data_IF_728294680197
#
_entry.id   IF_728294680197
#
_cell.length_a   1.000
_cell.length_b   1.000
_cell.length_c   1.000
_cell.angle_alpha   90.00
_cell.angle_beta   90.00
_cell.angle_gamma   90.00
#
_symmetry.space_group_name_H-M   'P 1'
#
loop_
_entity.id
_entity.type
_entity.pdbx_description
1 polymer ?
#
# COMPACT_ATOMS: atom_id res chain seq x y z
N UNK A 1 -32.23 27.95 5.11
CA UNK A 1 -30.73 27.59 5.46
C UNK A 1 -30.33 25.90 5.59
N UNK A 2 -29.84 25.35 4.70
CA UNK A 2 -29.43 24.31 4.47
C UNK A 2 -28.19 24.22 5.68
N UNK A 3 -28.03 23.42 6.64
CA UNK A 3 -26.67 23.37 7.45
C UNK A 3 -25.51 23.16 6.96
N UNK A 4 -24.42 23.61 6.99
CA UNK A 4 -23.22 23.27 6.28
C UNK A 4 -23.10 21.63 6.39
N UNK A 5 -24.02 21.07 7.18
CA UNK A 5 -23.69 19.81 7.81
C UNK A 5 -24.43 18.92 6.68
N UNK A 6 -25.35 19.21 5.52
CA UNK A 6 -26.50 18.83 4.49
C UNK A 6 -25.38 18.53 3.38
N UNK A 7 -24.69 19.69 3.29
CA UNK A 7 -23.55 19.92 1.46
C UNK A 7 -22.73 18.47 1.35
N UNK A 8 -22.25 18.22 2.78
CA UNK A 8 -21.12 16.56 3.18
C UNK A 8 -22.04 15.45 2.29
N UNK A 9 -23.18 15.51 1.96
CA UNK A 9 -24.20 14.62 2.18
C UNK A 9 -23.95 13.60 0.32
N UNK A 10 -22.40 14.20 -0.10
CA UNK A 10 -21.79 13.43 -1.07
C UNK A 10 -20.73 12.42 0.12
N UNK A 11 -21.06 11.35 0.32
CA UNK A 11 -20.41 10.80 1.44
C UNK A 11 -18.86 9.95 0.71
N UNK A 12 -18.28 11.05 1.36
CA UNK A 12 -16.65 10.35 0.91
C UNK A 12 -16.24 10.10 2.35
N UNK A 13 -16.39 8.96 2.75
CA UNK A 13 -15.87 7.89 3.95
C UNK A 13 -14.64 7.92 4.11
N UNK A 14 -14.04 8.64 4.61
CA UNK A 14 -12.37 8.35 4.56
C UNK A 14 -12.45 7.83 6.31
N UNK A 15 -12.26 6.77 6.24
CA UNK A 15 -11.97 5.83 7.20
C UNK A 15 -10.83 5.93 7.59
N UNK A 16 -9.92 6.35 8.41
CA UNK A 16 -9.09 5.92 9.08
C UNK A 16 -8.95 4.29 9.45
N UNK A 17 -8.28 3.44 9.19
CA UNK A 17 -8.89 1.88 9.70
C UNK A 17 -7.34 1.25 10.03
N UNK A 18 -6.71 2.02 9.68
CA UNK A 18 -5.22 1.08 10.46
C UNK A 18 -4.32 2.12 11.25
N UNK A 19 -4.57 1.90 12.71
CA UNK A 19 -3.30 2.38 13.25
C UNK A 19 -2.58 1.61 14.16
N UNK A 20 -1.02 1.43 13.61
CA UNK A 20 0.13 1.31 14.56
C UNK A 20 0.38 1.78 15.66
N UNK A 21 0.20 1.65 17.00
CA UNK A 21 0.35 2.36 17.88
C UNK A 21 1.93 2.01 18.80
N UNK A 22 3.17 1.64 18.17
CA UNK A 22 4.54 1.96 18.72
C UNK A 22 5.28 2.95 18.24
N UNK A 23 6.07 3.69 18.76
CA UNK A 23 6.58 5.06 18.61
C UNK A 23 7.14 4.98 17.13
N UNK A 24 6.83 4.32 15.81
CA UNK A 24 6.83 5.00 14.48
C UNK A 24 5.11 4.66 14.20
N UNK A 25 4.94 6.26 13.94
CA UNK A 25 3.29 6.08 13.39
C UNK A 25 3.22 5.54 11.76
N UNK A 26 3.15 4.25 11.35
CA UNK A 26 2.67 3.67 10.06
C UNK A 26 1.39 3.63 9.97
N UNK A 27 0.72 4.33 9.21
CA UNK A 27 -0.50 4.67 8.56
C UNK A 27 -1.22 4.62 7.80
N UNK A 28 -1.89 3.52 7.53
CA UNK A 28 -2.47 3.20 6.17
C UNK A 28 -4.33 3.49 6.52
N UNK A 29 -4.64 3.98 5.38
CA UNK A 29 -5.89 4.99 4.66
C UNK A 29 -7.00 4.16 3.94
N UNK A 30 -8.08 3.89 4.67
CA UNK A 30 -8.68 3.08 3.17
C UNK A 30 -10.13 4.48 2.87
N UNK A 31 -10.28 4.69 1.54
CA UNK A 31 -11.03 5.96 0.90
C UNK A 31 -11.97 4.83 0.23
N UNK A 32 -13.76 5.26 0.69
CA UNK A 32 -14.75 3.98 0.16
C UNK A 32 -15.48 5.75 -0.31
N UNK A 33 -15.80 5.43 -1.70
CA UNK A 33 -16.63 6.62 -2.37
C UNK A 33 -18.04 5.87 -3.00
N UNK A 34 -18.57 6.34 -3.68
CA UNK A 34 -19.60 5.57 -4.26
C UNK A 34 -19.58 5.00 -5.46
N UNK A 35 -18.27 5.25 -6.17
CA UNK A 35 -17.34 5.00 -7.46
C UNK A 35 -16.35 3.80 -7.14
N UNK A 36 -15.89 3.52 -5.91
CA UNK A 36 -14.88 2.97 -5.36
C UNK A 36 -14.01 2.86 -3.94
N UNK A 37 -13.53 1.61 -4.22
CA UNK A 37 -12.87 2.17 -2.53
C UNK A 37 -11.01 1.54 -3.29
N UNK A 38 -10.67 2.59 -2.34
CA UNK A 38 -9.01 2.74 -2.47
C UNK A 38 -8.51 2.24 -1.11
N UNK A 39 -7.23 1.76 -1.36
CA UNK A 39 -6.16 1.36 -0.05
C UNK A 39 -5.26 2.38 -0.44
N UNK A 40 -4.59 3.20 0.62
CA UNK A 40 -3.47 3.73 0.60
C UNK A 40 -2.29 3.20 1.88
N UNK A 41 -1.84 2.94 1.97
CA UNK A 41 -0.75 2.10 2.79
C UNK A 41 0.01 3.17 3.71
N UNK A 42 0.51 4.45 3.48
CA UNK A 42 1.24 5.14 4.09
C UNK A 42 2.87 4.60 4.20
N UNK A 43 3.13 4.55 5.40
CA UNK A 43 4.16 4.03 5.46
C UNK A 43 4.34 2.13 6.37
N UNK A 44 2.89 2.12 6.43
CA UNK A 44 2.30 0.82 6.95
C UNK A 44 2.98 -0.31 5.90
N UNK A 45 4.11 -1.04 5.85
CA UNK A 45 4.69 -2.34 5.36
C UNK A 45 5.77 -3.11 5.85
N UNK A 46 5.84 -4.27 5.49
CA UNK A 46 7.19 -5.02 6.51
C UNK A 46 8.13 -4.56 6.42
N UNK A 47 8.63 -3.65 7.00
CA UNK A 47 9.67 -3.69 6.89
C UNK A 47 10.95 -4.26 8.06
N UNK A 48 11.68 -4.79 6.94
CA UNK A 48 13.08 -5.19 7.61
C UNK A 48 14.40 -4.88 6.63
N UNK A 49 15.32 -5.04 7.98
CA UNK A 49 16.33 -4.69 7.59
C UNK A 49 17.32 -5.20 7.85
N UNK A 50 18.28 -5.79 6.59
CA UNK A 50 20.04 -6.32 6.86
C UNK A 50 20.65 -6.02 7.66
N UNK A 51 21.16 -6.15 9.06
CA UNK A 51 21.74 -5.38 10.30
C UNK A 51 21.40 -5.75 11.56
N UNK A 52 19.84 -5.27 11.23
CA UNK A 52 18.84 -5.15 12.62
C UNK A 52 18.90 -6.17 13.34
N UNK A 53 18.87 -6.34 14.34
CA UNK A 53 18.18 -7.55 15.53
C UNK A 53 17.64 -8.51 14.54
N UNK A 54 17.09 -9.88 14.79
CA UNK A 54 16.55 -10.27 13.93
C UNK A 54 15.19 -10.38 14.89
N UNK A 55 15.05 -10.11 16.44
CA UNK A 55 13.47 -10.09 17.04
C UNK A 55 12.99 -8.71 16.71
N UNK A 56 13.79 -7.63 16.20
CA UNK A 56 13.16 -6.64 16.06
C UNK A 56 12.42 -7.14 14.64
N UNK A 57 13.20 -6.84 13.52
CA UNK A 57 12.50 -7.41 12.27
C UNK A 57 11.28 -8.35 12.16
N UNK A 58 11.43 -9.16 12.95
CA UNK A 58 10.13 -10.27 13.19
C UNK A 58 9.17 -10.12 14.10
N UNK A 59 9.03 -8.84 14.68
CA UNK A 59 7.72 -7.92 15.36
C UNK A 59 7.60 -6.86 14.31
N UNK A 60 8.03 -5.96 13.34
CA UNK A 60 7.90 -5.39 12.59
C UNK A 60 7.28 -6.05 11.21
N UNK A 61 7.28 -7.24 11.08
CA UNK A 61 7.11 -8.10 10.09
C UNK A 61 5.60 -9.08 10.55
N UNK A 62 5.82 -9.53 12.00
CA UNK A 62 4.67 -9.34 12.64
C UNK A 62 3.29 -8.76 13.06
N UNK A 63 3.67 -7.71 13.02
CA UNK A 63 2.63 -6.42 13.34
C UNK A 63 2.45 -5.59 11.80
N UNK A 64 3.08 -5.86 10.75
CA UNK A 64 2.56 -5.51 9.28
C UNK A 64 1.47 -6.84 9.03
N UNK A 65 2.03 -7.95 9.26
CA UNK A 65 0.81 -8.91 9.08
C UNK A 65 -0.34 -8.95 9.63
N UNK A 66 -0.15 -8.71 10.91
CA UNK A 66 -1.91 -8.44 11.65
C UNK A 66 -2.47 -7.25 10.88
N UNK A 67 -2.21 -6.02 10.67
CA UNK A 67 -3.10 -5.08 9.88
C UNK A 67 -3.32 -5.41 8.77
N UNK A 68 -2.67 -6.18 7.92
CA UNK A 68 -3.14 -6.71 6.85
C UNK A 68 -3.99 -7.95 6.89
N UNK A 69 -3.96 -8.47 7.92
CA UNK A 69 -5.01 -9.06 8.33
C UNK A 69 -6.19 -9.19 8.69
N UNK A 70 -6.33 -7.72 8.74
CA UNK A 70 -7.63 -6.81 9.68
C UNK A 70 -8.61 -6.68 8.39
N UNK A 71 -7.85 -6.27 6.77
CA UNK A 71 -8.34 -6.12 5.78
C UNK A 71 -8.46 -6.91 4.63
N UNK A 72 -8.13 -8.38 5.27
CA UNK A 72 -8.80 -9.48 4.70
C UNK A 72 -9.95 -9.92 4.20
N UNK A 73 -10.70 -9.99 2.81
CA UNK A 73 -11.61 -10.04 2.66
C UNK A 73 -12.70 -9.05 2.24
N UNK A 74 -11.90 -7.44 2.19
CA UNK A 74 -12.02 -6.51 1.56
C UNK A 74 -11.61 -6.62 -0.34
N UNK A 75 -12.30 -6.01 -0.74
CA UNK A 75 -12.00 -5.85 -2.02
C UNK A 75 -11.60 -3.87 -2.26
N UNK A 76 -10.50 -3.91 -3.25
CA UNK A 76 -10.29 -2.39 -3.19
C UNK A 76 -10.04 -2.60 -5.02
N UNK A 77 -9.92 -1.16 -5.69
CA UNK A 77 -10.09 -1.13 -7.06
C UNK A 77 -8.83 -0.63 -7.48
N UNK A 78 -8.28 0.21 -6.51
CA UNK A 78 -6.88 0.40 -6.16
C UNK A 78 -5.89 0.49 -4.87
N UNK A 79 -4.80 0.05 -4.70
CA UNK A 79 -4.03 0.50 -3.95
C UNK A 79 -2.61 1.24 -4.15
N UNK A 80 -1.98 1.77 -3.06
CA UNK A 80 -0.97 2.31 -3.14
C UNK A 80 -0.07 1.60 -2.17
N UNK A 81 1.04 0.82 -2.45
CA UNK A 81 1.84 -0.10 -1.30
C UNK A 81 3.01 -0.03 -1.91
N UNK A 82 4.26 0.48 -0.99
CA UNK A 82 5.58 0.43 -0.53
C UNK A 82 6.21 -0.47 -1.85
N UNK A 83 7.27 -0.15 -2.46
CA UNK A 83 7.90 -0.77 -3.20
C UNK A 83 9.60 -0.62 -2.87
N UNK A 84 10.31 -0.66 -1.66
CA UNK A 84 11.16 -0.01 -1.02
C UNK A 84 12.60 -0.60 -1.41
N UNK A 85 13.37 -0.12 -2.68
CA UNK A 85 14.75 -0.68 -2.73
C UNK A 85 15.99 -0.48 -1.97
N UNK A 86 16.17 0.26 -0.94
CA UNK A 86 16.70 0.37 0.19
C UNK A 86 17.00 -0.55 1.39
N UNK A 87 15.50 -1.24 1.39
CA UNK A 87 15.42 -2.99 1.37
C UNK A 87 16.44 -4.24 1.01
N UNK A 88 17.16 -3.88 0.04
CA UNK A 88 17.71 -4.96 -0.86
C UNK A 88 17.04 -6.11 -1.24
N UNK A 89 16.99 -6.89 -0.55
CA UNK A 89 16.88 -8.15 -1.15
C UNK A 89 15.08 -8.39 -0.74
N UNK A 90 14.83 -7.71 0.22
CA UNK A 90 13.39 -7.67 1.34
C UNK A 90 12.35 -6.39 0.71
N UNK A 91 13.16 -5.89 -0.64
CA UNK A 91 12.08 -4.41 -1.20
C UNK A 91 10.56 -4.60 -1.59
N UNK A 92 10.44 -6.09 -1.65
CA UNK A 92 9.23 -6.77 -2.05
C UNK A 92 8.28 -7.55 -0.78
N UNK A 93 8.59 -7.37 -0.30
CA UNK A 93 8.24 -8.45 1.10
C UNK A 93 6.38 -7.90 1.86
N UNK A 94 6.70 -7.02 1.77
CA UNK A 94 5.54 -6.24 2.15
C UNK A 94 4.55 -6.54 1.00
N UNK A 95 4.74 -5.74 -0.50
CA UNK A 95 3.56 -5.64 -1.37
C UNK A 95 3.34 -7.42 -2.03
N UNK A 96 4.18 -8.33 -2.03
CA UNK A 96 3.85 -9.81 -1.86
C UNK A 96 2.83 -10.06 -1.12
N UNK A 97 3.18 -9.62 0.02
CA UNK A 97 2.23 -10.49 1.21
C UNK A 97 0.83 -9.68 0.94
N UNK A 98 0.89 -7.98 0.21
CA UNK A 98 -0.54 -7.78 0.34
C UNK A 98 -1.40 -8.21 -0.96
N UNK A 99 -0.18 -8.55 -2.20
CA UNK A 99 -0.94 -8.69 -3.65
C UNK A 99 -1.44 -11.04 -2.86
N UNK A 100 -0.65 -11.07 -2.07
CA UNK A 100 -0.94 -12.72 -1.91
C UNK A 100 -2.67 -12.99 -1.12
N UNK A 101 -2.67 -11.95 0.25
CA UNK A 101 -3.95 -11.65 0.94
C UNK A 101 -4.65 -11.08 0.77
N UNK A 102 -4.92 -10.31 -0.24
CA UNK A 102 -5.92 -8.90 -0.69
C UNK A 102 -6.44 -8.86 -1.81
N UNK A 103 -7.84 -8.89 -2.05
CA UNK A 103 -8.05 -8.93 -3.48
C UNK A 103 -8.25 -7.70 -3.73
N UNK A 104 -7.71 -6.80 -5.05
CA UNK A 104 -7.43 -5.56 -5.45
C UNK A 104 -7.04 -5.45 -7.22
N UNK A 105 -7.43 -4.62 -7.60
CA UNK A 105 -7.78 -4.31 -9.47
C UNK A 105 -6.78 -4.20 -9.80
N UNK A 106 -5.83 -3.23 -9.26
CA UNK A 106 -4.70 -2.38 -9.23
C UNK A 106 -3.80 -1.72 -8.22
N UNK A 107 -2.66 -1.84 -8.63
CA UNK A 107 -1.46 -1.99 -7.29
C UNK A 107 -1.06 -0.55 -7.98
N UNK A 108 -0.47 0.19 -7.51
CA UNK A 108 0.75 1.61 -7.53
C UNK A 108 1.76 1.73 -6.87
N UNK A 109 3.09 1.13 -6.78
CA UNK A 109 3.73 1.09 -5.89
C UNK A 109 4.21 2.29 -5.73
N UNK A 110 5.09 2.76 -4.36
CA UNK A 110 5.33 3.90 -3.84
C UNK A 110 6.71 3.80 -3.15
N UNK A 111 7.07 4.62 -1.91
CA UNK A 111 8.29 4.76 -1.67
C UNK A 111 9.59 3.91 -2.70
N UNK A 112 9.79 3.93 -3.30
CA UNK A 112 10.60 3.54 -4.59
C UNK A 112 12.14 5.06 -4.41
N UNK A 113 11.57 6.07 -4.21
CA UNK A 113 12.65 7.28 -3.60
C UNK A 113 13.09 7.79 -4.94
N UNK A 114 12.88 7.96 -6.25
CA UNK A 114 13.25 8.03 -7.49
C UNK A 114 14.12 7.01 -8.30
N UNK A 115 13.81 5.87 -7.43
CA UNK A 115 14.32 4.65 -8.04
C UNK A 115 13.22 3.84 -8.77
N UNK A 116 12.08 4.42 -9.95
CA UNK A 116 11.21 3.82 -10.25
C UNK A 116 12.12 2.76 -11.07
N UNK A 117 13.30 2.13 -11.36
CA UNK A 117 13.78 1.17 -11.78
C UNK A 117 13.23 -0.62 -10.69
N UNK A 118 13.21 -0.06 -9.57
CA UNK A 118 12.86 -0.99 -8.78
C UNK A 118 11.48 -1.75 -9.09
N UNK A 119 10.75 -0.71 -9.94
CA UNK A 119 9.33 -1.38 -10.22
C UNK A 119 9.07 -2.21 -11.88
N UNK A 120 10.71 -2.02 -12.35
CA UNK A 120 10.82 -2.97 -13.80
C UNK A 120 11.25 -4.00 -13.27
N UNK A 121 12.09 -3.97 -12.13
CA UNK A 121 12.75 -5.45 -11.18
C UNK A 121 11.25 -6.11 -10.92
N UNK A 122 10.53 -5.85 -10.19
CA UNK A 122 9.61 -6.24 -9.55
C UNK A 122 8.84 -7.00 -10.53
N UNK A 123 8.04 -6.42 -11.71
CA UNK A 123 7.63 -6.75 -12.58
C UNK A 123 8.15 -8.32 -13.70
N UNK A 124 9.68 -8.01 -13.57
CA UNK A 124 10.87 -9.27 -14.03
C UNK A 124 10.58 -10.34 -13.53
N UNK A 125 11.15 -10.30 -12.03
CA UNK A 125 11.13 -11.41 -10.97
C UNK A 125 9.81 -11.73 -10.76
N UNK A 126 8.69 -11.43 -11.02
CA UNK A 126 7.34 -11.52 -10.45
C UNK A 126 6.19 -11.21 -12.06
N UNK A 127 5.99 -11.95 -12.85
CA UNK A 127 5.63 -11.88 -13.89
C UNK A 127 4.07 -12.10 -13.80
N UNK A 128 3.83 -12.67 -12.73
CA UNK A 128 2.18 -13.28 -12.83
C UNK A 128 1.49 -11.91 -12.22
N UNK A 129 2.14 -11.14 -11.75
CA UNK A 129 1.71 -9.44 -11.33
C UNK A 129 2.04 -8.75 -12.19
N UNK A 130 2.42 -8.61 -13.27
CA UNK A 130 2.45 -7.51 -14.01
C UNK A 130 1.48 -6.92 -14.38
N UNK A 131 -0.31 -7.47 -14.58
CA UNK A 131 -0.78 -6.80 -15.36
C UNK A 131 -2.07 -6.10 -13.91
N UNK A 132 -0.97 -6.19 -12.92
CA UNK A 132 -1.77 -5.60 -11.78
C UNK A 132 -0.91 -4.35 -11.34
N UNK A 133 0.53 -4.69 -11.53
CA UNK A 133 0.81 -3.52 -11.17
C UNK A 133 1.23 -2.23 -11.99
N UNK A 134 1.29 -1.20 -11.92
CA UNK A 134 1.01 0.40 -12.81
C UNK A 134 2.48 0.97 -12.07
N UNK A 135 2.69 1.94 -13.42
CA UNK A 135 3.83 2.44 -12.97
C UNK A 135 3.59 4.33 -12.65
N UNK A 136 3.32 4.86 -11.28
CA UNK A 136 3.36 5.67 -10.96
C UNK A 136 3.92 7.10 -11.90
N UNK A 137 4.84 6.82 -12.53
CA UNK A 137 5.84 7.83 -13.67
C UNK A 137 4.79 8.19 -14.40
N UNK A 138 4.22 7.13 -15.10
CA UNK A 138 2.86 7.63 -16.26
C UNK A 138 2.54 8.67 -16.52
N UNK A 139 2.49 9.51 -15.18
CA UNK A 139 1.69 10.58 -15.34
C UNK A 139 2.29 12.34 -15.90
N UNK A 140 3.70 11.97 -16.28
CA UNK A 140 4.78 13.24 -17.14
C UNK A 140 4.53 12.72 -18.71
N UNK A 141 3.10 13.12 -19.04
CA UNK A 141 3.28 13.39 -20.35
C UNK A 141 3.11 12.26 -21.10
N UNK A 142 1.77 11.19 -21.09
CA UNK A 142 1.09 10.49 -22.19
C UNK A 142 0.23 10.98 -22.19
N UNK A 143 0.02 11.83 -23.37
CA UNK A 143 -1.49 12.35 -23.83
C UNK A 143 -2.74 11.33 -24.09
N UNK A 144 -3.52 11.04 -23.76
CA UNK A 144 -4.80 10.10 -23.99
C UNK A 144 -5.04 10.76 -25.65
#
# INVERSE_FOLDING_TARGET
MASFDQKLRTLYLMEILLERTDDEHMLAFIVKTKEGTIYHAGDLNDWYWDGEPKADNQRLTSAYHVEIRKIKGMHFDAAFVPLDPRQGDHYADGILYFLKNIDCNVIFPMHYWNDANVIKRFITEYPQYKSRIKNTECTKGEEL
#
